data_IF_187843319217
#
_entry.id   IF_187843319217
#
_cell.length_a   1.000
_cell.length_b   1.000
_cell.length_c   1.000
_cell.angle_alpha   90.00
_cell.angle_beta   90.00
_cell.angle_gamma   90.00
#
_symmetry.space_group_name_H-M   'P 1'
#
loop_
_entity.id
_entity.type
_entity.pdbx_description
1 polymer ?
#
# COMPACT_ATOMS: atom_id res chain seq x y z
N UNK A 1 26.09 23.67 -5.90
CA UNK A 1 25.37 22.35 -4.67
C UNK A 1 24.19 22.59 -6.14
N UNK A 2 23.55 21.34 -6.18
CA UNK A 2 22.76 21.40 -6.98
C UNK A 2 20.90 21.52 -6.52
N UNK A 3 20.68 22.37 -6.17
CA UNK A 3 20.04 22.55 -5.22
C UNK A 3 18.20 21.75 -5.24
N UNK A 4 18.38 20.74 -6.62
CA UNK A 4 17.19 20.16 -7.05
C UNK A 4 16.98 18.73 -6.54
N UNK A 5 18.44 18.03 -5.74
CA UNK A 5 18.69 16.47 -5.67
C UNK A 5 17.83 16.49 -4.44
N UNK A 6 17.12 15.36 -4.58
CA UNK A 6 16.12 15.39 -2.92
C UNK A 6 16.55 13.40 -2.77
N UNK A 7 17.85 12.84 -3.64
CA UNK A 7 18.07 11.69 -2.95
C UNK A 7 19.03 11.55 -3.92
N UNK A 8 19.82 10.43 -3.00
CA UNK A 8 21.04 10.38 -3.70
C UNK A 8 20.88 9.40 -5.16
N UNK A 9 20.98 9.61 -6.16
CA UNK A 9 20.78 8.90 -7.71
C UNK A 9 21.12 7.36 -7.93
N UNK A 10 20.39 6.39 -7.87
CA UNK A 10 20.29 5.21 -7.90
C UNK A 10 19.33 4.57 -8.34
N UNK A 11 19.24 3.17 -9.03
CA UNK A 11 17.99 2.60 -9.75
C UNK A 11 18.36 1.03 -9.53
N UNK A 12 17.30 0.20 -9.79
CA UNK A 12 17.51 -0.94 -9.53
C UNK A 12 16.55 -1.97 -10.49
N UNK A 13 17.34 -3.08 -10.93
CA UNK A 13 16.58 -3.37 -12.97
C UNK A 13 15.54 -4.54 -12.23
N UNK A 14 14.71 -4.43 -11.32
CA UNK A 14 13.58 -5.16 -11.00
C UNK A 14 12.50 -4.97 -10.17
N UNK A 15 11.22 -5.86 -10.80
CA UNK A 15 9.99 -4.85 -9.89
C UNK A 15 9.69 -6.45 -9.52
N UNK A 16 9.41 -6.25 -8.42
CA UNK A 16 9.72 -5.31 -6.71
C UNK A 16 10.53 -5.31 -6.96
N UNK A 17 11.53 -4.07 -6.12
CA UNK A 17 12.77 -3.57 -5.57
C UNK A 17 12.47 -4.09 -4.47
N UNK A 18 13.91 -4.48 -3.72
CA UNK A 18 14.84 -4.32 -2.86
C UNK A 18 14.59 -3.42 -2.47
N UNK A 19 14.27 -3.14 -0.55
CA UNK A 19 14.38 -2.26 0.06
C UNK A 19 15.97 -2.20 0.71
N UNK A 20 16.04 -3.35 1.03
CA UNK A 20 17.64 -3.55 1.32
C UNK A 20 18.79 -2.57 0.42
N UNK A 21 18.52 -2.74 -0.70
CA UNK A 21 19.45 -2.20 -1.86
C UNK A 21 19.22 -0.88 -2.08
N UNK A 22 18.31 -0.11 -1.61
CA UNK A 22 18.42 1.92 -0.87
C UNK A 22 19.14 2.35 -0.14
N UNK A 23 19.53 3.15 -0.82
CA UNK A 23 20.33 4.64 0.15
C UNK A 23 20.03 6.06 -0.12
N UNK A 24 19.38 6.26 1.06
CA UNK A 24 19.26 6.19 1.98
C UNK A 24 17.85 5.34 2.44
N UNK A 25 17.94 4.39 3.39
CA UNK A 25 17.20 3.56 3.68
C UNK A 25 15.67 4.28 4.40
N UNK A 26 14.46 3.69 3.85
CA UNK A 26 13.10 4.45 3.46
C UNK A 26 13.08 4.42 5.57
N UNK A 27 12.56 5.73 6.27
CA UNK A 27 11.90 5.40 6.87
C UNK A 27 10.61 4.44 7.56
N UNK A 28 10.75 3.85 7.98
CA UNK A 28 8.83 3.30 8.05
C UNK A 28 8.07 4.05 9.90
N UNK A 29 9.22 4.07 10.75
CA UNK A 29 8.71 4.47 12.07
C UNK A 29 9.40 5.99 12.11
N UNK A 30 8.17 6.98 12.46
CA UNK A 30 8.62 8.53 12.89
C UNK A 30 9.35 7.88 14.29
N UNK A 31 10.19 8.93 14.49
CA UNK A 31 10.66 8.74 16.16
C UNK A 31 10.04 9.15 17.42
N UNK A 32 8.88 10.02 17.26
CA UNK A 32 7.48 10.49 17.86
C UNK A 32 6.34 9.54 17.96
N UNK A 33 6.24 8.66 17.29
CA UNK A 33 4.97 7.68 17.18
C UNK A 33 5.09 7.02 18.19
N UNK A 34 3.56 7.02 18.70
CA UNK A 34 3.78 5.90 20.21
C UNK A 34 1.84 5.04 20.09
N UNK A 35 2.54 4.05 20.10
CA UNK A 35 1.11 3.52 20.03
C UNK A 35 0.03 3.49 20.95
N UNK A 36 -1.02 3.70 21.06
CA UNK A 36 -2.20 3.24 21.89
C UNK A 36 -3.51 2.64 21.94
N UNK A 37 -2.91 1.34 21.19
CA UNK A 37 -3.76 0.45 21.16
C UNK A 37 -4.80 0.03 20.58
N UNK A 38 -4.77 1.28 19.45
CA UNK A 38 -5.97 1.31 18.86
C UNK A 38 -6.71 -0.06 18.16
N UNK A 39 -5.85 -0.97 17.23
CA UNK A 39 -6.21 -2.22 16.76
C UNK A 39 -5.55 -3.47 17.68
N UNK A 40 -5.51 -3.36 18.72
CA UNK A 40 -5.59 -4.39 19.95
C UNK A 40 -6.16 -5.60 20.06
N UNK A 41 -5.98 -6.74 19.72
CA UNK A 41 -6.74 -8.16 19.42
C UNK A 41 -7.39 -8.35 18.28
N UNK A 42 -6.97 -7.41 17.09
CA UNK A 42 -7.36 -6.97 15.40
C UNK A 42 -6.11 -7.73 14.48
N UNK A 43 -6.76 -8.39 13.61
CA UNK A 43 -5.62 -9.01 12.93
C UNK A 43 -5.86 -8.83 11.49
N UNK A 44 -4.59 -7.73 10.97
CA UNK A 44 -4.80 -7.08 9.63
C UNK A 44 -4.22 -8.30 8.35
N UNK A 45 -4.43 -8.13 7.21
CA UNK A 45 -3.77 -8.45 6.26
C UNK A 45 -3.16 -7.47 5.70
N UNK A 46 -2.30 -7.39 4.83
CA UNK A 46 -1.31 -6.10 4.09
C UNK A 46 -0.63 -7.08 2.89
N UNK A 47 -1.40 -6.48 1.76
CA UNK A 47 -0.48 -6.96 0.21
C UNK A 47 0.55 -5.82 0.18
N UNK A 48 1.78 -6.29 -0.35
CA UNK A 48 3.36 -5.88 -0.16
C UNK A 48 3.26 -5.66 0.81
N UNK A 49 3.36 -5.93 1.73
CA UNK A 49 3.62 -5.81 3.16
C UNK A 49 5.10 -5.91 3.63
N UNK A 50 5.90 -5.92 2.80
CA UNK A 50 7.56 -6.53 2.88
C UNK A 50 8.00 -5.33 3.09
N UNK A 51 7.39 -4.45 2.37
CA UNK A 51 8.50 -3.07 2.27
C UNK A 51 7.61 -1.64 2.02
N UNK A 52 8.45 -0.28 1.85
CA UNK A 52 7.57 0.60 1.52
C UNK A 52 6.40 1.04 2.34
N UNK A 53 5.51 1.72 1.88
CA UNK A 53 4.27 1.40 2.35
C UNK A 53 3.71 0.69 3.42
N UNK A 54 3.79 -0.40 2.81
CA UNK A 54 3.11 -1.67 3.33
C UNK A 54 3.91 -2.08 4.27
N UNK A 55 5.62 -2.11 4.63
CA UNK A 55 6.23 -2.25 5.93
C UNK A 55 5.56 -1.46 7.06
N UNK A 56 5.66 -0.09 6.44
CA UNK A 56 5.20 1.07 7.27
C UNK A 56 3.75 0.65 8.25
N UNK A 57 2.78 0.47 7.44
CA UNK A 57 1.64 -0.08 7.65
C UNK A 57 1.50 -1.03 8.69
N UNK A 58 2.41 -2.33 8.65
CA UNK A 58 2.70 -3.32 9.50
C UNK A 58 3.36 -2.98 10.46
N UNK A 59 4.22 -2.26 10.62
CA UNK A 59 4.77 -2.31 12.16
C UNK A 59 4.04 -1.14 12.69
N UNK A 60 2.97 0.40 11.91
CA UNK A 60 2.21 0.53 12.77
C UNK A 60 1.03 -0.03 13.38
N UNK A 61 0.31 -0.98 12.36
CA UNK A 61 -0.79 -1.67 12.75
C UNK A 61 -0.25 -2.34 14.23
N UNK A 62 1.34 -3.39 14.36
CA UNK A 62 1.57 -3.66 15.57
C UNK A 62 2.10 -3.07 16.56
N UNK A 63 2.59 -1.52 16.62
CA UNK A 63 2.29 -0.84 17.66
C UNK A 63 0.92 -0.64 17.99
N UNK A 64 -0.21 -0.59 17.48
CA UNK A 64 -1.30 -0.59 17.94
C UNK A 64 -1.99 -1.68 17.91
N UNK A 65 -1.22 -3.21 18.34
CA UNK A 65 -1.53 -3.92 19.41
C UNK A 65 -2.43 -4.95 18.12
N UNK A 66 -2.40 -5.23 17.20
CA UNK A 66 -2.55 -5.96 16.10
C UNK A 66 -1.87 -7.02 15.59
N UNK A 67 -2.31 -8.37 15.09
CA UNK A 67 -1.50 -9.25 14.83
C UNK A 67 -1.88 -8.53 13.10
N UNK A 68 -0.47 -9.18 12.40
CA UNK A 68 -0.29 -9.14 11.21
C UNK A 68 0.07 -9.69 9.98
N UNK A 69 -0.81 -10.58 8.87
CA UNK A 69 -0.10 -11.24 7.66
C UNK A 69 0.19 -10.10 6.60
N UNK A 70 1.28 -10.16 6.41
CA UNK A 70 2.25 -9.71 5.16
C UNK A 70 2.51 -10.68 3.98
N UNK A 71 1.57 -9.92 2.87
CA UNK A 71 1.80 -11.16 1.88
C UNK A 71 2.80 -9.96 0.79
N UNK A 72 3.44 -10.69 -0.07
CA UNK A 72 4.39 -10.17 -1.22
C UNK A 72 4.67 -11.09 -2.02
N UNK A 73 5.65 -10.73 -3.06
CA UNK A 73 5.70 -11.64 -4.34
C UNK A 73 6.80 -12.46 -3.87
N UNK A 74 8.24 -12.38 -3.43
CA UNK A 74 9.14 -13.00 -3.89
C UNK A 74 10.44 -12.64 -2.99
N UNK A 75 10.38 -11.62 -2.65
CA UNK A 75 11.12 -10.80 -1.23
C UNK A 75 11.36 -11.34 -0.21
N UNK A 76 11.72 -12.41 -0.38
CA UNK A 76 11.89 -12.85 1.08
C UNK A 76 12.69 -12.37 2.24
N UNK A 77 14.02 -11.48 2.02
CA UNK A 77 14.54 -10.86 3.23
C UNK A 77 14.04 -9.89 3.71
N UNK A 78 13.30 -8.86 2.42
CA UNK A 78 12.14 -7.82 2.74
C UNK A 78 11.26 -7.99 3.87
N UNK A 79 10.59 -9.36 3.78
CA UNK A 79 9.46 -10.00 4.32
C UNK A 79 9.81 -10.15 5.87
N UNK A 80 10.72 -10.83 5.77
CA UNK A 80 11.78 -11.92 6.98
C UNK A 80 12.25 -9.81 8.01
N UNK A 81 12.19 -9.11 7.38
CA UNK A 81 12.90 -7.74 8.04
C UNK A 81 11.53 -6.93 8.08
N UNK A 82 10.63 -7.00 7.56
CA UNK A 82 9.29 -6.57 8.24
C UNK A 82 8.77 -7.33 9.48
N UNK A 83 8.62 -8.96 9.53
CA UNK A 83 8.53 -9.31 10.54
C UNK A 83 9.23 -9.27 11.97
N UNK A 84 10.56 -9.11 11.51
CA UNK A 84 11.20 -8.58 12.67
C UNK A 84 10.99 -7.24 13.35
N UNK A 85 10.57 -6.41 12.55
CA UNK A 85 9.82 -5.07 13.22
C UNK A 85 8.92 -5.43 13.86
N UNK A 86 7.40 -5.92 12.97
CA UNK A 86 6.63 -6.59 13.66
C UNK A 86 6.56 -6.94 14.63
N UNK A 87 7.07 -7.98 14.99
CA UNK A 87 7.70 -8.90 16.37
C UNK A 87 8.24 -7.58 17.27
N UNK A 88 9.24 -7.22 17.24
CA UNK A 88 9.58 -6.19 17.91
C UNK A 88 9.02 -5.36 19.03
N UNK A 89 7.67 -5.06 18.07
CA UNK A 89 6.69 -3.89 18.41
C UNK A 89 5.48 -4.57 19.20
N UNK A 90 5.77 -6.09 18.94
CA UNK A 90 5.13 -6.84 20.57
C UNK A 90 3.45 -7.22 19.56
N UNK A 91 4.14 -7.60 18.26
CA UNK A 91 2.44 -8.18 17.50
C UNK A 91 2.89 -9.46 16.77
N UNK A 92 2.20 -10.49 16.12
CA UNK A 92 2.65 -11.43 15.86
C UNK A 92 2.60 -11.08 14.01
N UNK A 93 3.48 -11.57 13.31
CA UNK A 93 3.48 -11.36 12.06
C UNK A 93 3.16 -13.50 11.53
N UNK A 94 2.63 -13.28 9.90
CA UNK A 94 2.89 -14.55 9.11
C UNK A 94 3.20 -13.91 7.96
N UNK A 95 4.27 -14.31 7.32
CA UNK A 95 4.82 -14.31 6.15
C UNK A 95 4.03 -14.66 4.74
N UNK A 96 3.42 -14.68 3.63
CA UNK A 96 2.94 -15.69 3.05
C UNK A 96 3.63 -14.47 1.48
N UNK A 97 4.25 -15.67 0.87
CA UNK A 97 5.32 -15.15 -0.15
C UNK A 97 3.95 -15.72 -1.18
N UNK A 98 3.85 -15.05 -2.46
CA UNK A 98 2.63 -15.15 -3.52
C UNK A 98 2.18 -13.64 -4.42
N UNK A 99 1.18 -14.41 -5.53
CA UNK A 99 0.89 -13.37 -6.39
C UNK A 99 -0.60 -12.54 -6.28
N UNK A 100 -0.84 -11.73 -6.05
CA UNK A 100 -2.60 -11.54 -5.65
C UNK A 100 -2.61 -10.97 -6.74
N UNK A 101 -2.28 -11.02 -7.85
CA UNK A 101 -3.08 -11.15 -9.39
C UNK A 101 -3.65 -12.53 -9.61
N UNK A 102 -3.19 -13.91 -8.79
CA UNK A 102 -3.68 -14.88 -8.69
C UNK A 102 -5.37 -15.20 -8.19
N UNK A 103 -6.37 -15.12 -8.66
CA UNK A 103 -7.18 -15.69 -7.74
C UNK A 103 -7.45 -16.96 -6.59
N UNK A 104 -6.81 -18.12 -7.10
CA UNK A 104 -6.62 -18.90 -6.06
C UNK A 104 -5.53 -18.96 -4.83
N UNK A 105 -4.31 -17.78 -5.41
CA UNK A 105 -3.19 -17.70 -4.00
C UNK A 105 -4.56 -16.74 -3.12
N UNK A 106 -4.55 -16.05 -4.14
CA UNK A 106 -5.95 -15.43 -2.66
C UNK A 106 -6.68 -15.87 -1.97
N UNK A 107 -7.80 -16.71 -2.48
CA UNK A 107 -8.02 -17.18 -1.23
C UNK A 107 -7.18 -18.18 -0.37
N UNK A 108 -5.93 -18.71 -1.16
CA UNK A 108 -5.49 -19.18 -0.06
C UNK A 108 -4.74 -18.52 1.20
N UNK A 109 -4.68 -17.15 0.95
CA UNK A 109 -3.80 -15.84 1.59
C UNK A 109 -5.33 -15.94 2.76
N UNK A 110 -5.84 -15.83 2.30
CA UNK A 110 -7.32 -15.58 3.46
C UNK A 110 -7.50 -16.64 4.07
N UNK A 111 -7.40 -18.16 3.89
CA UNK A 111 -7.64 -19.32 4.54
C UNK A 111 -6.23 -19.47 5.61
N UNK A 112 -5.32 -19.18 5.14
CA UNK A 112 -4.23 -19.05 6.25
C UNK A 112 -4.31 -18.48 7.31
N UNK A 113 -4.39 -17.37 6.45
CA UNK A 113 -4.93 -16.25 7.49
C UNK A 113 -6.03 -16.40 9.31
N UNK A 114 -7.20 -17.06 7.99
CA UNK A 114 -8.31 -17.41 9.35
C UNK A 114 -7.70 -18.70 10.16
N UNK A 115 -7.16 -19.76 9.25
CA UNK A 115 -6.37 -20.76 10.10
C UNK A 115 -5.14 -20.37 11.04
N UNK A 116 -4.59 -19.92 11.16
CA UNK A 116 -3.85 -19.57 12.07
C UNK A 116 -3.86 -18.10 12.99
N UNK A 117 -4.89 -17.29 12.55
CA UNK A 117 -5.32 -16.65 13.77
C UNK A 117 -7.03 -16.57 14.15
N UNK A 118 -7.44 -16.86 13.14
CA UNK A 118 -9.33 -17.42 14.03
C UNK A 118 -9.64 -16.33 13.28
N UNK A 119 -9.52 -15.40 12.88
CA UNK A 119 -10.47 -14.19 12.52
C UNK A 119 -9.49 -13.21 11.61
N UNK A 120 -10.36 -12.25 10.65
CA UNK A 120 -9.46 -11.67 9.63
C UNK A 120 -10.93 -9.83 10.10
N UNK A 121 -10.28 -8.82 10.68
CA UNK A 121 -10.40 -7.61 10.96
C UNK A 121 -10.50 -6.73 9.77
N UNK A 122 -9.14 -7.06 9.07
CA UNK A 122 -8.87 -5.43 8.08
C UNK A 122 -8.03 -5.86 7.12
N UNK A 123 -8.12 -5.50 5.92
CA UNK A 123 -7.56 -6.05 4.68
C UNK A 123 -7.47 -4.66 4.25
N UNK A 124 -5.96 -4.53 3.87
CA UNK A 124 -5.14 -3.66 3.57
C UNK A 124 -4.67 -3.77 2.13
N UNK A 125 -5.28 -3.65 0.97
CA UNK A 125 -5.17 -4.03 -0.52
C UNK A 125 -3.67 -2.62 -0.92
N UNK A 126 -2.67 -3.10 -0.96
CA UNK A 126 -1.58 -2.04 -1.26
C UNK A 126 -0.44 -2.43 -2.16
N UNK A 127 -0.39 -3.67 -2.27
CA UNK A 127 0.34 -4.12 -3.32
C UNK A 127 0.18 -3.67 -4.89
N UNK A 128 1.00 -3.01 -5.50
CA UNK A 128 1.27 -2.38 -6.94
C UNK A 128 2.09 -2.51 -7.63
N UNK A 129 2.10 -2.43 -8.81
CA UNK A 129 3.28 -2.19 -9.42
C UNK A 129 2.62 -0.92 -10.74
N UNK A 130 4.04 -0.46 -11.35
CA UNK A 130 4.12 0.74 -12.10
C UNK A 130 5.11 0.49 -13.56
N UNK A 131 5.19 0.63 -14.56
CA UNK A 131 6.04 0.67 -15.69
C UNK A 131 5.46 2.15 -16.50
N UNK A 132 7.02 2.80 -16.86
CA UNK A 132 6.89 4.13 -16.95
C UNK A 132 7.25 3.92 -18.97
N UNK A 133 6.13 4.63 -19.54
CA UNK A 133 6.24 4.68 -21.35
C UNK A 133 5.92 6.11 -21.54
N UNK A 134 7.19 6.37 -22.12
CA UNK A 134 7.04 7.73 -23.03
C UNK A 134 5.90 8.03 -23.71
N UNK A 135 5.22 7.17 -24.62
CA UNK A 135 3.65 7.34 -25.79
C UNK A 135 2.69 6.08 -25.11
N UNK A 136 2.10 6.39 -25.08
CA UNK A 136 0.52 5.12 -25.42
C UNK A 136 1.17 3.93 -25.90
N UNK A 137 1.49 4.20 -27.27
CA UNK A 137 2.00 3.28 -28.61
C UNK A 137 3.13 1.96 -28.06
N UNK A 138 3.89 2.72 -26.46
CA UNK A 138 4.67 1.57 -26.07
C UNK A 138 3.96 1.09 -24.82
N UNK A 139 2.95 1.16 -24.89
CA UNK A 139 2.31 0.39 -23.94
C UNK A 139 2.16 -1.21 -24.48
N UNK A 140 2.46 -2.00 -23.75
CA UNK A 140 2.34 -3.32 -24.67
C UNK A 140 0.77 -4.29 -24.00
N UNK A 141 0.16 -4.97 -24.95
CA UNK A 141 -0.64 -5.75 -24.15
C UNK A 141 -0.48 -6.51 -22.73
N UNK A 142 0.37 -7.21 -22.57
CA UNK A 142 1.24 -8.12 -21.68
C UNK A 142 1.56 -6.80 -20.47
N UNK A 143 1.81 -5.36 -20.55
CA UNK A 143 2.24 -4.40 -19.57
C UNK A 143 0.89 -4.19 -19.17
N UNK A 144 -0.05 -3.57 -20.07
CA UNK A 144 -1.20 -3.21 -19.51
C UNK A 144 -2.16 -4.41 -18.66
N UNK A 145 -2.26 -5.72 -19.42
CA UNK A 145 -2.92 -6.58 -17.94
C UNK A 145 -1.97 -6.88 -17.11
N UNK A 146 -0.94 -6.75 -17.10
CA UNK A 146 0.38 -7.04 -15.97
C UNK A 146 -0.14 -6.19 -14.63
N UNK A 147 -0.18 -4.88 -15.05
CA UNK A 147 -0.56 -3.41 -14.09
C UNK A 147 -1.90 -3.79 -13.57
N UNK A 148 -2.74 -4.06 -14.22
CA UNK A 148 -4.36 -3.36 -14.25
C UNK A 148 -4.58 -5.36 -13.22
N UNK A 149 -4.03 -6.05 -13.51
CA UNK A 149 -3.72 -7.92 -12.79
C UNK A 149 -3.46 -7.88 -11.12
N UNK A 150 -2.33 -6.90 -10.83
CA UNK A 150 -2.04 -6.10 -10.12
C UNK A 150 -2.15 -5.56 -9.26
N UNK A 151 -2.82 -4.31 -9.43
CA UNK A 151 -3.25 -2.81 -9.40
C UNK A 151 -4.55 -3.13 -8.69
N UNK A 152 -5.39 -3.89 -9.64
CA UNK A 152 -6.97 -3.29 -9.77
C UNK A 152 -7.38 -4.70 -9.48
N UNK A 153 -7.39 -6.03 -10.42
CA UNK A 153 -7.73 -7.47 -10.15
C UNK A 153 -8.04 -8.17 -8.51
N UNK A 154 -6.57 -7.82 -8.08
CA UNK A 154 -5.95 -8.30 -6.80
C UNK A 154 -7.01 -8.25 -5.58
N UNK A 155 -7.13 -6.58 -5.25
CA UNK A 155 -8.49 -6.29 -5.25
C UNK A 155 -9.90 -6.58 -4.81
N UNK A 156 -10.22 -7.25 -6.08
CA UNK A 156 -11.68 -8.12 -6.35
C UNK A 156 -11.34 -9.38 -5.66
N UNK A 157 -10.52 -10.32 -5.82
CA UNK A 157 -9.86 -11.07 -5.34
C UNK A 157 -9.41 -11.41 -4.12
N UNK A 158 -8.90 -10.59 -3.48
CA UNK A 158 -8.85 -10.68 -1.87
C UNK A 158 -9.67 -10.24 -1.07
N UNK A 159 -11.00 -9.17 -1.78
CA UNK A 159 -11.93 -8.95 -1.01
C UNK A 159 -13.29 -9.91 -0.84
N UNK A 160 -13.50 -10.49 -2.53
CA UNK A 160 -13.90 -11.37 -2.40
C UNK A 160 -13.83 -12.75 -1.53
N UNK A 161 -12.38 -13.28 -1.68
CA UNK A 161 -11.85 -14.38 -0.85
C UNK A 161 -12.17 -13.80 0.95
N UNK A 162 -12.21 -12.57 1.29
CA UNK A 162 -11.89 -12.32 2.72
C UNK A 162 -13.46 -11.87 2.92
N UNK A 163 -14.68 -11.74 2.20
CA UNK A 163 -16.04 -11.44 2.46
C UNK A 163 -16.53 -12.46 3.45
N UNK A 164 -16.47 -13.72 3.00
CA UNK A 164 -17.24 -14.91 4.43
C UNK A 164 -16.67 -14.38 5.49
N UNK A 165 -15.64 -13.82 6.15
CA UNK A 165 -14.87 -13.70 7.11
C UNK A 165 -14.81 -12.32 7.82
N UNK A 166 -14.85 -11.23 7.14
CA UNK A 166 -15.06 -10.32 7.50
C UNK A 166 -16.46 -9.70 8.07
N UNK A 167 -16.78 -9.60 9.47
CA UNK A 167 -17.82 -9.17 10.19
C UNK A 167 -18.33 -7.75 10.55
N UNK A 168 -19.50 -7.61 11.18
CA UNK A 168 -19.21 -6.07 11.49
C UNK A 168 -18.34 -5.14 12.13
N UNK A 169 -17.97 -4.08 11.59
CA UNK A 169 -16.82 -3.34 12.22
C UNK A 169 -15.40 -3.49 11.60
N UNK A 170 -15.60 -4.44 10.55
CA UNK A 170 -14.32 -4.95 9.52
C UNK A 170 -14.20 -3.54 8.78
N UNK A 171 -12.52 -3.50 8.72
CA UNK A 171 -11.95 -2.05 7.45
C UNK A 171 -11.11 -2.43 6.20
N UNK A 172 -11.70 -2.31 5.20
CA UNK A 172 -10.92 -2.75 3.63
C UNK A 172 -10.08 -1.37 3.47
N UNK A 173 -9.01 -0.95 3.53
CA UNK A 173 -8.34 0.03 3.00
C UNK A 173 -7.70 0.02 1.86
N UNK A 174 -7.87 0.85 0.64
CA UNK A 174 -7.33 0.62 -0.37
C UNK A 174 -5.99 1.22 -0.37
N UNK A 175 -4.75 1.10 -1.64
CA UNK A 175 -3.66 2.12 -1.70
C UNK A 175 -4.19 2.79 -3.01
N UNK A 176 -4.83 3.92 -2.83
CA UNK A 176 -4.99 4.79 -4.30
C UNK A 176 -3.54 5.36 -4.54
N UNK A 177 -3.98 6.86 -5.73
CA UNK A 177 -2.31 7.76 -5.74
C UNK A 177 -2.91 8.85 -5.95
N UNK A 178 -2.14 9.79 -5.63
CA UNK A 178 -2.53 11.50 -6.18
C UNK A 178 -2.26 11.57 -7.91
N UNK A 179 -1.92 10.76 -8.10
CA UNK A 179 -2.52 10.13 -9.92
C UNK A 179 -3.22 9.73 -10.10
N UNK A 180 -4.65 9.51 -9.89
CA UNK A 180 -5.63 9.34 -9.93
C UNK A 180 -6.42 10.29 -10.36
N UNK A 181 -5.87 11.28 -8.81
CA UNK A 181 -6.66 12.62 -9.96
C UNK A 181 -6.17 13.61 -10.92
N UNK A 182 -4.32 13.60 -10.58
CA UNK A 182 -3.95 14.90 -11.50
C UNK A 182 -3.50 14.14 -12.95
N UNK A 183 -3.45 12.35 -13.04
CA UNK A 183 -2.58 11.87 -13.61
C UNK A 183 -1.17 11.66 -13.93
N UNK A 184 -0.36 10.70 -14.53
CA UNK A 184 1.45 11.09 -15.04
C UNK A 184 1.02 10.60 -16.87
N UNK A 185 1.92 11.41 -17.12
CA UNK A 185 1.85 11.16 -19.01
C UNK A 185 2.84 10.01 -19.07
N UNK A 186 3.89 10.03 -17.76
CA UNK A 186 4.41 8.19 -18.10
C UNK A 186 4.21 6.65 -17.58
N UNK A 187 2.95 7.59 -16.81
CA UNK A 187 3.07 6.22 -16.21
C UNK A 187 1.29 6.08 -16.78
N UNK A 188 0.66 6.04 -17.50
CA UNK A 188 -0.61 6.27 -18.18
C UNK A 188 -1.15 5.01 -17.68
N UNK A 189 -1.30 3.70 -17.77
CA UNK A 189 -1.70 2.59 -17.53
C UNK A 189 -1.53 2.52 -15.76
N UNK A 190 -0.72 2.66 -15.29
CA UNK A 190 -1.02 2.88 -13.55
C UNK A 190 -2.03 3.89 -13.00
N UNK A 191 -2.05 5.30 -13.76
CA UNK A 191 -2.90 6.43 -13.45
C UNK A 191 -4.06 5.72 -13.59
N UNK A 192 -4.44 4.83 -14.36
CA UNK A 192 -6.13 4.47 -14.78
C UNK A 192 -6.28 3.05 -14.07
N UNK A 193 -5.41 2.31 -13.63
CA UNK A 193 -5.97 1.68 -12.07
C UNK A 193 -5.94 2.04 -10.85
N UNK A 194 -5.03 3.26 -10.41
CA UNK A 194 -5.45 4.08 -9.67
C UNK A 194 -6.77 4.79 -9.23
N UNK A 195 -7.18 5.70 -10.93
CA UNK A 195 -8.22 6.30 -10.60
C UNK A 195 -9.45 4.85 -10.69
N UNK A 196 -9.19 3.45 -11.27
CA UNK A 196 -10.18 2.51 -10.70
C UNK A 196 -10.28 2.05 -9.30
N UNK A 197 -9.07 2.32 -9.05
CA UNK A 197 -9.10 2.32 -7.25
C UNK A 197 -9.95 2.83 -6.54
N UNK A 198 -10.22 4.49 -6.81
CA UNK A 198 -11.12 5.54 -6.63
C UNK A 198 -12.36 5.25 -6.25
N UNK A 199 -12.98 4.89 -7.86
CA UNK A 199 -14.30 4.25 -8.07
C UNK A 199 -14.41 3.00 -7.30
N UNK A 200 -13.61 1.85 -7.31
CA UNK A 200 -14.04 0.19 -6.56
C UNK A 200 -14.22 1.00 -5.32
N UNK A 201 -13.38 1.84 -4.76
CA UNK A 201 -13.57 2.18 -3.22
C UNK A 201 -15.16 2.85 -2.84
N UNK A 202 -15.52 3.67 -3.54
CA UNK A 202 -16.62 4.30 -3.26
C UNK A 202 -17.77 3.40 -3.75
N UNK A 203 -17.91 2.34 -4.85
CA UNK A 203 -18.64 1.87 -5.26
C UNK A 203 -19.06 0.23 -3.87
N UNK A 204 -17.81 -0.65 -3.50
CA UNK A 204 -18.01 -1.28 -2.78
C UNK A 204 -17.91 -0.78 -1.17
N UNK A 205 -18.04 0.58 -1.04
CA UNK A 205 -18.69 1.17 0.73
C UNK A 205 -20.21 0.95 0.25
N UNK A 206 -20.47 1.45 -0.63
CA UNK A 206 -22.11 1.62 -0.80
C UNK A 206 -22.83 -0.02 -0.69
N UNK A 207 -21.98 -0.95 -1.16
CA UNK A 207 -22.57 -2.74 -1.14
C UNK A 207 -22.33 -3.12 0.17
N UNK A 208 -20.87 -2.30 0.82
CA UNK A 208 -20.93 -3.34 2.00
C UNK A 208 -21.19 -2.33 3.68
N UNK A 209 -21.82 -1.10 3.26
CA UNK A 209 -22.85 -0.39 4.23
C UNK A 209 -23.36 -0.87 4.76
N UNK A 210 -24.63 -1.77 4.67
CA UNK A 210 -25.65 -2.65 5.42
C UNK A 210 -24.58 -3.28 6.06
N UNK A 211 -23.97 -4.24 5.85
CA UNK A 211 -22.67 -4.99 6.62
C UNK A 211 -22.24 -4.27 7.75
N UNK A 212 -21.86 -3.25 7.85
CA UNK A 212 -20.90 -2.41 8.81
C UNK A 212 -19.82 -2.57 8.45
N UNK A 213 -19.71 -2.78 7.14
CA UNK A 213 -17.93 -2.67 6.59
C UNK A 213 -17.60 -1.25 5.87
N UNK A 214 -16.39 -0.73 6.58
CA UNK A 214 -15.75 0.37 6.22
C UNK A 214 -15.30 -0.01 5.03
N UNK A 215 -15.45 0.58 3.64
CA UNK A 215 -14.15 0.67 2.83
C UNK A 215 -14.19 1.96 2.72
N UNK A 216 -12.83 2.34 2.51
CA UNK A 216 -11.83 3.70 2.85
C UNK A 216 -10.73 3.44 1.61
N UNK A 217 -9.74 4.77 1.31
CA UNK A 217 -8.36 4.66 0.79
C UNK A 217 -7.53 5.44 1.09
N UNK A 218 -6.20 5.30 0.87
CA UNK A 218 -5.40 6.60 1.08
C UNK A 218 -4.76 6.53 -0.80
N UNK A 219 -4.44 7.97 -0.51
CA UNK A 219 -4.06 8.50 -1.95
C UNK A 219 -3.01 9.18 -1.64
N UNK A 220 -1.26 8.22 -1.66
CA UNK A 220 -0.29 9.06 -1.37
C UNK A 220 0.29 9.78 -2.37
N UNK A 221 1.15 10.90 -2.06
CA UNK A 221 2.09 11.77 -2.96
C UNK A 221 3.47 10.63 -3.45
N UNK A 222 4.16 11.50 -3.93
CA UNK A 222 5.19 10.57 -4.20
C UNK A 222 6.33 10.61 -2.89
N UNK A 223 6.24 9.06 -2.70
CA UNK A 223 7.30 8.49 -0.74
C UNK A 223 8.03 7.64 -1.49
N UNK A 224 9.20 7.75 -0.81
CA UNK A 224 10.45 6.78 -1.04
C UNK A 224 10.13 5.54 -0.28
N UNK A 225 10.31 4.79 -1.48
CA UNK A 225 9.86 3.62 -1.72
C UNK A 225 10.62 2.63 -2.80
N UNK A 226 10.93 1.41 -1.95
CA UNK A 226 11.90 0.60 -3.49
C UNK A 226 10.78 0.60 -4.96
N UNK A 227 9.42 0.61 -4.94
CA UNK A 227 9.10 1.02 -6.58
C UNK A 227 9.93 2.47 -6.95
N UNK A 228 10.00 3.38 -6.18
CA UNK A 228 10.90 4.60 -6.87
C UNK A 228 11.62 4.31 -7.72
N UNK A 229 13.08 3.41 -7.36
CA UNK A 229 14.51 2.88 -7.55
C UNK A 229 14.21 1.97 -8.51
N UNK A 230 13.21 1.04 -8.54
CA UNK A 230 12.80 -0.23 -9.25
C UNK A 230 12.39 0.77 -10.62
N UNK A 231 11.61 1.63 -10.61
CA UNK A 231 10.41 2.16 -11.43
C UNK A 231 11.36 3.10 -12.85
N UNK A 232 12.36 4.32 -12.15
CA UNK A 232 12.68 5.02 -12.82
C UNK A 232 14.08 5.19 -12.99
N UNK A 233 15.00 5.67 -13.85
CA UNK A 233 16.53 5.65 -13.91
C UNK A 233 17.04 7.02 -12.98
N UNK A 234 18.58 6.82 -12.50
CA UNK A 234 18.69 7.45 -11.63
C UNK A 234 18.58 8.97 -11.56
N UNK A 235 18.62 9.85 -12.88
CA UNK A 235 18.40 11.34 -12.49
C UNK A 235 17.08 11.13 -12.29
N UNK A 236 16.20 10.69 -12.52
CA UNK A 236 14.58 10.72 -12.10
C UNK A 236 14.68 11.00 -10.54
N UNK A 237 14.84 9.57 -10.25
CA UNK A 237 15.26 9.52 -9.22
C UNK A 237 15.68 10.51 -7.76
N UNK A 238 16.59 11.33 -8.13
CA UNK A 238 17.54 12.26 -7.36
C UNK A 238 16.66 13.47 -7.28
N UNK A 239 15.66 13.47 -8.55
CA UNK A 239 14.66 14.94 -8.41
C UNK A 239 13.16 14.72 -8.13
N UNK A 240 12.72 13.21 -7.70
CA UNK A 240 11.90 12.91 -7.32
C UNK A 240 11.22 13.47 -5.94
N UNK A 241 9.95 14.12 -6.20
CA UNK A 241 9.35 14.93 -5.33
C UNK A 241 9.58 16.51 -5.24
N UNK A 242 10.17 16.69 -6.18
CA UNK A 242 10.56 18.16 -6.21
C UNK A 242 9.27 19.03 -6.60
N UNK A 243 8.80 18.00 -7.28
CA UNK A 243 7.28 18.31 -8.29
C UNK A 243 6.25 19.01 -6.76
N UNK A 244 6.41 18.57 -5.36
CA UNK A 244 5.09 18.89 -4.82
C UNK A 244 5.49 20.05 -3.92
N UNK A 245 4.18 20.67 -3.06
CA UNK A 245 4.34 21.52 -2.63
C UNK A 245 5.71 21.25 -1.31
N UNK A 246 5.89 20.37 -0.89
CA UNK A 246 6.72 20.48 -0.01
C UNK A 246 8.44 20.13 -0.38
N UNK A 247 8.38 20.29 -1.41
CA UNK A 247 9.35 20.06 -2.35
C UNK A 247 10.44 18.78 -1.51
N UNK A 248 9.98 17.98 -1.53
CA UNK A 248 10.88 16.43 -0.75
C UNK A 248 9.64 15.26 -0.86
N UNK A 249 10.54 14.44 -1.17
CA UNK A 249 9.66 13.00 -1.40
C UNK A 249 9.17 12.69 0.61
N UNK A 250 7.60 12.38 0.85
CA UNK A 250 7.39 11.77 1.78
C UNK A 250 8.02 10.29 1.92
N UNK A 251 8.21 9.83 3.64
CA UNK A 251 8.61 8.88 3.61
C UNK A 251 7.40 7.90 4.20
N UNK A 252 7.59 6.23 4.15
CA UNK A 252 6.72 5.68 4.38
C UNK A 252 5.69 5.88 5.60
N UNK A 253 6.71 6.22 7.33
CA UNK A 253 6.20 6.67 8.47
C UNK A 253 5.35 7.52 8.02
N UNK A 254 5.10 8.80 7.32
CA UNK A 254 4.38 9.69 7.37
C UNK A 254 2.71 9.19 6.38
N UNK A 255 3.11 8.48 6.14
CA UNK A 255 1.58 7.89 5.20
C UNK A 255 0.68 6.73 6.26
N UNK A 256 1.54 5.90 6.72
CA UNK A 256 0.96 4.80 7.40
C UNK A 256 0.05 5.37 8.95
N UNK A 257 0.44 6.26 9.38
CA UNK A 257 -0.82 6.74 9.99
C UNK A 257 -1.96 6.87 9.60
N UNK A 258 -2.54 7.55 8.10
CA UNK A 258 -3.45 7.63 7.91
C UNK A 258 -4.16 5.93 7.61
N UNK A 259 -3.41 5.04 7.46
CA UNK A 259 -3.78 3.98 7.73
C UNK A 259 -4.38 3.35 8.98
N UNK A 260 -3.73 3.74 10.03
CA UNK A 260 -4.17 3.34 10.96
C UNK A 260 -5.43 4.39 11.50
N UNK A 261 -6.05 5.43 11.41
CA UNK A 261 -6.48 5.81 11.26
C UNK A 261 -7.95 5.23 10.56
N UNK A 262 -7.97 5.15 9.65
CA UNK A 262 -9.01 4.49 8.80
C UNK A 262 -9.25 2.86 9.64
N UNK A 263 -8.60 2.58 10.02
CA UNK A 263 -8.12 0.73 10.39
C UNK A 263 -8.91 0.97 12.09
N UNK A 264 -8.87 2.36 12.72
CA UNK A 264 -9.58 2.32 13.53
C UNK A 264 -10.80 2.66 13.77
N UNK A 265 -11.34 2.61 15.00
CA UNK A 265 -13.09 3.00 15.64
C UNK A 265 -12.50 5.17 14.94
N UNK A 266 -11.40 5.46 15.40
CA UNK A 266 -11.25 6.84 15.13
C UNK A 266 -12.36 7.76 13.64
N UNK A 267 -12.54 6.81 12.61
CA UNK A 267 -12.84 6.60 11.43
C UNK A 267 -14.07 6.34 11.24
N UNK A 268 -15.00 5.25 12.26
CA UNK A 268 -16.32 5.28 12.37
C UNK A 268 -17.09 5.54 11.93
N UNK A 269 -17.44 6.63 11.25
CA UNK A 269 -18.52 7.55 10.54
C UNK A 269 -17.70 7.75 9.16
N UNK A 270 -16.71 6.73 8.46
CA UNK A 270 -15.91 7.37 7.57
C UNK A 270 -16.08 6.08 6.73
N UNK A 271 -16.88 5.94 5.50
CA UNK A 271 -16.97 5.31 4.49
C UNK A 271 -16.95 5.32 2.83
N UNK A 272 -15.91 5.51 1.82
CA UNK A 272 -16.07 5.36 0.24
C UNK A 272 -14.94 6.88 0.27
N UNK A 273 -14.38 7.07 1.31
CA UNK A 273 -13.55 8.58 1.62
C UNK A 273 -12.36 7.84 1.31
N UNK A 274 -11.24 8.82 0.30
CA UNK A 274 -9.67 8.67 0.45
C UNK A 274 -9.16 10.24 0.65
N UNK A 275 -8.55 9.58 1.93
CA UNK A 275 -7.18 10.38 1.88
C UNK A 275 -6.01 10.49 1.68
N UNK A 276 -5.95 11.84 1.66
CA UNK A 276 -4.65 12.80 0.42
C UNK A 276 -3.07 12.79 1.26
N UNK A 277 -2.20 12.04 1.61
CA UNK A 277 -0.63 12.60 1.78
C UNK A 277 0.24 12.52 0.73
N UNK A 278 -0.14 13.89 0.40
CA UNK A 278 0.59 13.72 -1.03
C UNK A 278 1.72 14.63 -1.14
N UNK A 279 1.88 15.68 0.37
CA UNK A 279 2.92 16.78 -0.06
C UNK A 279 2.52 17.98 -0.26
N UNK A 280 1.12 17.99 -0.11
CA UNK A 280 0.44 19.43 -0.30
C UNK A 280 -0.21 19.47 -1.67
N UNK A 281 -0.67 18.41 -2.68
CA UNK A 281 -0.90 19.01 -3.79
C UNK A 281 -2.23 18.96 -3.73
N UNK A 282 -3.03 19.96 -4.03
CA UNK A 282 -4.27 20.04 -3.92
C UNK A 282 -4.96 19.03 -5.01
N UNK A 283 -6.08 18.18 -4.64
CA UNK A 283 -6.80 17.81 -5.48
C UNK A 283 -8.38 17.88 -5.12
N UNK A 284 -9.02 17.66 -6.24
CA UNK A 284 -10.43 17.93 -6.52
C UNK A 284 -11.04 16.52 -6.47
N UNK A 285 -11.67 15.36 -5.46
CA UNK A 285 -12.00 14.22 -6.57
C UNK A 285 -13.35 14.08 -5.61
#
# INVERSE_FOLDING_TARGET
>A
MDDDINQPPQHQSTQPGSEAEMDPQPQYIHPEYRGSAKLKGKVAIITGGDSGIGRAVAVHFAMEGADVVINYLEEHEDAQATQALVEGAGGRCLNIAGDVGDEAFCRSLIQKTIDTFGRLDILVNNAGQQYPQDSIEDISQQQLEQTFRTNIFSMFYTVKAALPHLEKGARIINTASVTAYKGNKTLLDYSATKGAIVSYTRSLSEQLIEREILVNAVAPGPVWTPLIPATFDAEKVSKFGNQVPFKRVGQPSEIAPAYVFLAANDSSYMSGQIIHVNGGVIVNG
#
